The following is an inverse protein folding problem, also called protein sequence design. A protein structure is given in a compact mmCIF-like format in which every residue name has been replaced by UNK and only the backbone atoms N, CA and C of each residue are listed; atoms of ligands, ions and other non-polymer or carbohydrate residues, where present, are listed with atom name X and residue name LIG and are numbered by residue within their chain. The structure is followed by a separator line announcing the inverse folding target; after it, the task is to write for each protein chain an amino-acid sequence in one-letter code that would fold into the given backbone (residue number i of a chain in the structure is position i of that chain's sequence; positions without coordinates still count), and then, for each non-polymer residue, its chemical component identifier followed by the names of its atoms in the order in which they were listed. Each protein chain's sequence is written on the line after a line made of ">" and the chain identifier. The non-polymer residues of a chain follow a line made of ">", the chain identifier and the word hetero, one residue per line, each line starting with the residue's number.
data_IF_139691769855
#
_entry.id   IF_139691769855
#
_cell.length_a   1.000
_cell.length_b   1.000
_cell.length_c   1.000
_cell.angle_alpha   90.00
_cell.angle_beta   90.00
_cell.angle_gamma   90.00
#
_symmetry.space_group_name_H-M   'P 1'
#
loop_
_entity.id
_entity.type
_entity.pdbx_description
1 polymer ?
#
# COMPACT_ATOMS: atom_id res chain seq x y z
N UNK A 1 12.45 13.31 21.41
CA UNK A 1 13.96 12.92 21.00
C UNK A 1 15.45 13.16 21.40
N UNK A 2 16.04 12.09 21.95
CA UNK A 2 16.97 11.69 22.61
C UNK A 2 18.47 11.19 21.86
N UNK A 3 19.27 12.61 22.03
CA UNK A 3 20.38 12.79 20.70
C UNK A 3 21.29 11.16 21.39
N UNK A 4 21.97 11.16 20.68
CA UNK A 4 23.25 9.73 20.40
C UNK A 4 24.36 9.41 21.35
N UNK A 5 24.20 10.33 22.65
CA UNK A 5 24.89 10.15 22.96
C UNK A 5 24.99 10.56 24.99
N UNK A 6 24.02 10.45 25.18
CA UNK A 6 23.72 10.25 26.87
C UNK A 6 23.44 8.77 27.49
N UNK A 7 24.58 7.99 27.70
CA UNK A 7 24.49 6.49 28.47
C UNK A 7 24.15 6.39 29.63
N UNK A 8 23.85 7.64 30.03
CA UNK A 8 22.76 7.74 31.32
C UNK A 8 21.57 8.16 31.46
N UNK A 9 20.57 7.36 30.67
CA UNK A 9 19.06 7.17 31.34
C UNK A 9 18.78 7.19 32.56
N UNK A 10 18.01 7.71 33.63
CA UNK A 10 18.01 7.07 35.04
C UNK A 10 16.64 6.21 34.96
N UNK A 11 16.73 5.23 35.83
CA UNK A 11 15.34 4.57 35.24
C UNK A 11 14.32 5.02 35.51
N UNK A 12 14.39 6.64 36.79
CA UNK A 12 13.26 7.41 36.73
C UNK A 12 12.90 8.29 35.34
N UNK A 13 14.11 8.18 34.92
CA UNK A 13 13.41 9.10 32.88
C UNK A 13 12.87 8.14 32.38
N UNK A 14 13.43 7.21 32.14
CA UNK A 14 12.70 5.77 31.70
C UNK A 14 11.16 5.52 31.84
N UNK A 15 10.94 5.75 32.96
CA UNK A 15 9.55 5.41 33.82
C UNK A 15 8.80 6.73 33.49
N UNK A 16 9.21 7.86 33.82
CA UNK A 16 8.75 9.00 33.00
C UNK A 16 8.28 9.38 32.09
N UNK A 17 9.08 8.84 30.98
CA UNK A 17 9.20 8.94 29.43
C UNK A 17 7.80 7.74 29.05
N UNK A 18 7.89 6.38 29.59
CA UNK A 18 6.57 5.53 29.75
C UNK A 18 5.06 6.38 30.10
N UNK A 19 5.12 6.55 31.10
CA UNK A 19 4.29 7.45 31.87
C UNK A 19 3.76 8.66 30.56
N UNK A 20 4.54 9.30 30.14
CA UNK A 20 4.03 10.78 29.48
C UNK A 20 4.08 10.54 27.73
N UNK A 21 4.16 9.72 27.27
CA UNK A 21 3.67 8.78 26.01
C UNK A 21 3.77 7.62 25.81
N UNK A 22 3.01 6.78 26.80
CA UNK A 22 1.97 5.65 26.49
C UNK A 22 1.51 5.60 24.96
N UNK A 23 0.99 6.46 24.59
CA UNK A 23 -0.07 6.25 23.06
C UNK A 23 1.69 6.07 21.93
N UNK A 24 2.77 6.20 22.38
CA UNK A 24 3.55 5.92 21.42
C UNK A 24 4.32 4.36 21.53
N UNK A 25 4.01 4.19 22.81
CA UNK A 25 4.82 2.93 22.99
C UNK A 25 4.22 1.15 22.34
N UNK A 26 4.59 0.67 21.04
CA UNK A 26 4.33 -0.09 20.55
C UNK A 26 4.90 -1.41 21.17
N UNK A 27 3.78 -2.45 21.29
CA UNK A 27 4.13 -3.92 21.69
C UNK A 27 5.38 -4.48 20.66
N UNK A 28 6.28 -4.98 20.66
CA UNK A 28 7.15 -5.76 19.64
C UNK A 28 6.99 -6.90 19.55
N UNK A 29 6.68 -7.64 20.47
CA UNK A 29 6.32 -9.19 20.80
C UNK A 29 5.69 -8.95 22.43
N UNK A 30 4.87 -10.26 22.22
CA UNK A 30 4.27 -10.83 23.81
C UNK A 30 2.79 -10.70 23.82
N UNK A 31 2.36 -10.58 22.49
CA UNK A 31 0.72 -10.27 22.60
C UNK A 31 0.24 -10.81 23.41
N UNK A 32 0.32 -12.27 23.08
CA UNK A 32 -0.25 -13.45 23.54
C UNK A 32 -0.97 -13.23 25.11
N UNK A 33 0.85 -13.09 25.76
CA UNK A 33 0.88 -13.06 26.94
C UNK A 33 -0.04 -11.36 27.84
N UNK A 34 0.27 -10.18 26.94
CA UNK A 34 -0.50 -9.46 26.96
C UNK A 34 -2.37 -9.53 27.08
N UNK A 35 -3.20 -10.27 26.08
CA UNK A 35 -4.10 -10.67 26.04
C UNK A 35 -4.45 -11.29 26.99
N UNK A 36 -3.66 -12.69 27.97
CA UNK A 36 -3.82 -13.07 29.28
C UNK A 36 -3.89 -12.52 30.10
N UNK A 37 -2.79 -11.36 30.49
CA UNK A 37 -2.91 -10.35 31.57
C UNK A 37 -3.95 -9.47 30.83
N UNK A 38 -4.74 -9.02 30.09
CA UNK A 38 -5.74 -7.93 30.07
C UNK A 38 -7.01 -8.90 30.80
N UNK A 39 -7.14 -10.51 30.06
CA UNK A 39 -8.21 -11.20 30.76
C UNK A 39 -8.17 -11.31 32.27
N UNK A 40 -7.23 -11.48 32.83
CA UNK A 40 -7.37 -11.72 34.48
C UNK A 40 -6.30 -10.25 34.85
N UNK A 41 -7.04 -8.95 34.15
CA UNK A 41 -6.54 -7.70 35.17
C UNK A 41 -6.85 -7.32 36.05
N UNK A 42 -8.42 -7.14 36.61
CA UNK A 42 -8.97 -6.98 37.91
C UNK A 42 -8.60 -8.68 39.21
N UNK A 43 -7.42 -9.18 38.82
CA UNK A 43 -7.56 -10.04 40.03
C UNK A 43 -6.34 -9.12 40.96
N UNK A 44 -6.85 -9.09 42.20
CA UNK A 44 -5.90 -8.49 42.94
C UNK A 44 -4.57 -9.03 43.17
N UNK A 45 -4.35 -10.32 43.16
CA UNK A 45 -3.01 -10.95 42.85
C UNK A 45 -2.13 -10.46 41.97
N UNK A 46 -2.57 -9.69 40.82
CA UNK A 46 -1.20 -9.66 40.13
C UNK A 46 -0.55 -8.16 40.55
N UNK A 47 -1.05 -7.57 41.59
CA UNK A 47 0.00 -6.84 42.56
C UNK A 47 1.11 -7.19 42.86
N UNK A 48 0.96 -8.27 43.02
CA UNK A 48 2.33 -9.58 43.58
C UNK A 48 3.26 -9.99 42.52
N UNK A 49 3.19 -9.51 41.37
CA UNK A 49 4.02 -9.74 40.41
C UNK A 49 4.36 -8.99 39.76
N UNK A 50 5.84 -8.94 39.63
CA UNK A 50 6.57 -7.77 38.66
C UNK A 50 6.46 -8.84 37.41
N UNK A 51 6.10 -7.71 35.93
CA UNK A 51 6.22 -7.67 34.72
C UNK A 51 7.55 -7.16 34.64
N UNK A 52 8.50 -8.53 34.00
CA UNK A 52 9.54 -7.97 32.80
C UNK A 52 9.14 -7.38 31.51
N UNK A 53 9.67 -6.22 31.48
CA UNK A 53 9.64 -5.29 29.81
C UNK A 53 10.72 -5.08 29.67
N UNK A 54 11.32 -5.62 28.35
CA UNK A 54 12.79 -5.23 27.57
C UNK A 54 12.33 -3.70 27.03
N UNK A 55 12.63 -2.81 27.28
CA UNK A 55 12.14 -1.18 26.44
C UNK A 55 13.29 -1.32 25.47
N UNK A 56 13.06 -1.61 24.35
CA UNK A 56 13.80 -0.83 22.82
C UNK A 56 13.74 1.10 23.01
N UNK A 57 14.68 1.83 23.11
CA UNK A 57 14.58 2.96 23.05
C UNK A 57 15.50 3.68 22.00
N UNK A 58 15.07 4.40 20.69
CA UNK A 58 16.06 5.01 19.64
C UNK A 58 15.81 3.87 18.76
N UNK A 59 15.14 2.81 18.26
CA UNK A 59 15.15 1.95 17.49
C UNK A 59 14.73 2.15 16.29
N UNK A 60 15.22 2.37 14.84
CA UNK A 60 15.15 2.63 13.27
C UNK A 60 14.33 1.48 13.56
N UNK A 61 13.08 2.15 12.26
CA UNK A 61 12.09 0.75 11.29
C UNK A 61 12.91 -0.11 10.78
N UNK A 62 13.95 -0.26 10.80
CA UNK A 62 14.75 -1.62 10.44
C UNK A 62 15.06 -2.22 11.41
N UNK A 63 15.86 -1.86 12.83
CA UNK A 63 15.61 -2.57 13.73
C UNK A 63 14.58 -3.13 14.03
N UNK A 64 13.46 -2.36 14.58
CA UNK A 64 12.06 -2.62 14.47
C UNK A 64 11.85 -4.30 14.14
N UNK A 65 11.81 -4.43 12.57
CA UNK A 65 11.90 -5.72 11.73
C UNK A 65 12.63 -6.76 11.91
N UNK A 66 14.07 -6.61 11.86
CA UNK A 66 15.17 -7.58 12.69
C UNK A 66 14.54 -7.71 14.06
N UNK A 67 13.71 -7.40 14.90
CA UNK A 67 13.86 -7.88 16.29
C UNK A 67 12.25 -8.61 16.14
N UNK A 68 12.01 -8.18 15.44
CA UNK A 68 10.24 -8.99 15.05
C UNK A 68 10.77 -10.28 14.51
N UNK A 69 11.59 -10.33 13.51
CA UNK A 69 12.03 -11.72 12.87
C UNK A 69 12.71 -12.65 14.05
N UNK A 70 13.77 -11.96 14.89
CA UNK A 70 14.76 -12.37 15.98
C UNK A 70 13.65 -13.42 17.25
N UNK A 71 12.56 -12.69 17.04
CA UNK A 71 12.15 -12.69 17.97
C UNK A 71 10.81 -13.84 18.25
N UNK A 72 10.63 -13.94 17.17
CA UNK A 72 9.38 -14.98 16.32
C UNK A 72 10.12 -16.18 16.05
N UNK A 73 11.60 -16.31 16.66
CA UNK A 73 12.12 -18.13 15.74
C UNK A 73 11.50 -19.09 16.72
N UNK A 74 11.44 -19.90 16.23
CA UNK A 74 10.38 -21.02 16.96
C UNK A 74 8.62 -21.10 17.72
N UNK A 75 7.79 -20.10 17.07
CA UNK A 75 6.48 -19.55 17.63
C UNK A 75 5.88 -19.61 16.20
N UNK A 76 4.91 -20.21 15.67
CA UNK A 76 3.95 -19.31 14.54
C UNK A 76 4.01 -17.58 14.23
N UNK A 77 4.68 -17.57 12.83
CA UNK A 77 5.15 -16.20 12.69
C UNK A 77 4.57 -15.59 12.50
N UNK A 78 4.44 -14.01 12.70
CA UNK A 78 2.96 -13.17 12.11
C UNK A 78 4.01 -13.50 10.71
N UNK A 79 2.71 -12.86 9.83
CA UNK A 79 3.14 -12.61 8.38
C UNK A 79 3.47 -11.38 8.22
N UNK A 80 4.44 -11.59 6.64
CA UNK A 80 5.29 -10.61 6.61
C UNK A 80 4.34 -9.41 6.37
N UNK A 81 3.34 -9.53 5.50
CA UNK A 81 2.36 -8.45 6.00
C UNK A 81 1.92 -7.87 7.10
N UNK A 82 1.93 -8.55 7.76
CA UNK A 82 1.01 -7.58 9.36
C UNK A 82 2.41 -6.99 9.99
N UNK A 83 3.78 -7.69 9.90
CA UNK A 83 4.96 -7.09 10.61
C UNK A 83 5.24 -5.66 9.58
N UNK A 84 5.11 -5.83 7.99
CA UNK A 84 5.35 -4.15 7.61
C UNK A 84 4.07 -3.21 7.94
N UNK A 85 2.76 -4.01 8.38
CA UNK A 85 1.66 -3.35 8.52
C UNK A 85 2.23 -2.59 10.12
N UNK A 86 2.73 -3.35 10.98
CA UNK A 86 3.11 -3.07 12.34
C UNK A 86 4.48 -1.47 12.32
N UNK A 87 5.79 -1.78 11.07
CA UNK A 87 6.79 -0.38 11.19
C UNK A 87 5.27 0.65 10.73
N UNK A 88 4.61 0.26 9.56
CA UNK A 88 4.15 1.80 8.95
C UNK A 88 2.88 2.31 9.49
N UNK A 89 2.80 1.40 11.09
CA UNK A 89 1.51 1.88 12.14
C UNK A 89 1.93 3.20 12.22
N UNK A 90 3.08 3.61 12.98
CA UNK A 90 2.98 5.13 12.91
C UNK A 90 2.30 5.96 11.81
N UNK A 91 2.25 5.97 10.65
CA UNK A 91 1.79 6.26 9.52
C UNK A 91 0.22 6.17 9.65
N UNK A 92 0.21 4.37 9.91
CA UNK A 92 -1.28 4.80 10.26
C UNK A 92 -2.50 5.42 11.24
N UNK A 93 -1.74 6.32 12.00
CA UNK A 93 -2.29 7.17 12.63
C UNK A 93 -1.98 8.74 12.44
N UNK A 94 -1.23 8.58 11.41
CA UNK A 94 -0.76 9.97 10.47
C UNK A 94 -2.30 10.86 9.91
N UNK A 95 -2.59 12.12 10.45
CA UNK A 95 -3.36 12.54 9.31
C UNK A 95 -3.12 12.56 8.09
N UNK A 96 -3.85 11.81 7.27
CA UNK A 96 -4.04 11.60 6.15
C UNK A 96 -5.05 12.70 5.60
N UNK A 97 -5.65 13.76 6.06
CA UNK A 97 -7.07 14.79 5.88
C UNK A 97 -7.89 13.67 5.86
N UNK A 98 -7.94 13.97 4.34
CA UNK A 98 -9.63 12.80 3.81
C UNK A 98 -9.89 11.94 3.36
N UNK A 99 -8.55 11.10 3.65
CA UNK A 99 -8.53 9.28 3.62
C UNK A 99 -8.88 8.92 4.74
N UNK A 100 -9.49 7.67 4.90
CA UNK A 100 -10.28 6.93 5.79
C UNK A 100 -9.49 5.68 5.15
N UNK A 101 -8.06 5.41 6.56
CA UNK A 101 -7.75 3.71 6.39
C UNK A 101 -8.26 2.94 7.06
N UNK A 102 -8.97 2.13 6.39
CA UNK A 102 -9.31 0.27 6.99
C UNK A 102 -8.35 -0.44 7.22
N UNK A 103 -7.94 -0.74 8.71
CA UNK A 103 -7.53 -1.69 9.19
C UNK A 103 -8.04 -3.08 8.61
N UNK A 104 -6.87 -4.11 8.77
CA UNK A 104 -7.79 -5.39 8.92
C UNK A 104 -8.48 -6.13 9.73
N UNK A 105 -8.25 -5.41 11.47
CA UNK A 105 -8.95 -5.13 12.63
C UNK A 105 -10.23 -4.69 12.58
N UNK A 106 -10.46 -4.28 11.41
CA UNK A 106 -11.99 -3.16 11.47
C UNK A 106 -13.19 -3.26 10.96
N UNK A 107 -13.05 -4.85 10.32
CA UNK A 107 -14.35 -5.12 9.72
C UNK A 107 -15.13 -4.34 9.20
N UNK A 108 -14.30 -3.68 8.16
CA UNK A 108 -14.83 -2.22 7.33
C UNK A 108 -14.76 -2.79 6.09
N UNK A 109 -15.30 -1.84 4.99
CA UNK A 109 -15.74 -2.65 3.16
C UNK A 109 -14.99 -1.05 3.02
N UNK A 110 -14.33 -1.00 2.01
CA UNK A 110 -14.14 -0.03 1.01
C UNK A 110 -15.45 0.70 1.02
N UNK A 111 -15.95 1.69 0.95
CA UNK A 111 -17.25 2.02 0.67
C UNK A 111 -17.72 3.55 -0.25
N UNK A 112 -16.30 4.55 0.29
CA UNK A 112 -16.14 5.64 -0.66
C UNK A 112 -15.16 5.72 -0.98
N UNK A 113 -14.57 7.12 -2.31
CA UNK A 113 -13.10 6.85 -2.61
C UNK A 113 -12.24 7.67 -1.67
N UNK A 114 -12.70 7.61 -0.45
CA UNK A 114 -11.61 8.59 1.08
C UNK A 114 -10.99 7.08 1.03
N UNK A 115 -12.11 5.78 0.96
CA UNK A 115 -11.59 4.47 1.62
C UNK A 115 -10.32 3.89 1.20
N UNK A 116 -9.42 3.28 1.93
CA UNK A 116 -8.48 2.59 1.49
C UNK A 116 -8.04 1.35 2.49
N UNK A 117 -7.92 0.48 1.84
CA UNK A 117 -8.02 -0.40 2.54
C UNK A 117 -5.95 -0.43 3.35
N UNK A 118 -5.48 -0.43 4.43
CA UNK A 118 -4.30 -0.01 4.87
C UNK A 118 -3.09 -1.55 4.15
N UNK A 119 -3.47 -2.71 3.97
CA UNK A 119 -2.84 -4.24 3.54
C UNK A 119 -2.75 -3.44 2.17
N UNK A 120 -3.46 -2.75 1.39
CA UNK A 120 -3.40 -2.51 0.04
C UNK A 120 -2.15 -1.17 -0.66
N UNK A 121 -2.37 -0.28 0.53
CA UNK A 121 -1.87 0.52 0.67
C UNK A 121 -0.25 0.34 0.53
N UNK A 122 0.05 -0.58 1.65
CA UNK A 122 0.91 -1.06 2.06
C UNK A 122 1.72 -1.94 0.74
N UNK A 123 0.95 -3.00 0.27
CA UNK A 123 1.62 -3.39 -0.68
C UNK A 123 1.89 -2.78 -1.70
N UNK A 124 1.04 -1.24 -2.28
CA UNK A 124 1.38 -0.17 -3.44
C UNK A 124 3.14 0.11 -3.21
N UNK A 125 3.37 0.32 -1.05
CA UNK A 125 4.12 1.19 -1.37
C UNK A 125 5.10 0.24 -1.58
N UNK A 126 5.44 -0.67 -1.27
CA UNK A 126 6.30 -1.41 -1.18
C UNK A 126 6.69 -2.36 -3.02
N UNK A 127 5.43 -1.93 -3.33
CA UNK A 127 5.76 -2.24 -5.17
C UNK A 127 6.55 -1.01 -5.48
N UNK A 128 6.29 0.17 -4.96
CA UNK A 128 7.09 1.26 -5.27
C UNK A 128 8.20 1.57 -4.47
N UNK A 129 9.05 0.93 -3.45
CA UNK A 129 10.14 0.33 -3.27
C UNK A 129 11.12 -0.63 -3.75
N UNK A 130 10.50 -1.90 -4.56
CA UNK A 130 10.81 -2.94 -4.89
C UNK A 130 10.88 -2.31 -6.89
N UNK A 131 10.06 -1.76 -6.70
CA UNK A 131 10.10 -0.99 -8.73
C UNK A 131 9.10 -3.03 -8.86
N UNK A 132 8.06 -3.17 -8.54
CA UNK A 132 8.10 -4.94 -8.44
C UNK A 132 6.21 -4.40 -8.09
N UNK A 133 5.72 -5.21 -9.38
CA UNK A 133 3.75 -5.31 -8.99
C UNK A 133 3.32 -6.09 -8.11
N UNK A 134 4.32 -7.19 -8.09
CA UNK A 134 4.21 -8.68 -6.99
C UNK A 134 3.82 -7.98 -5.93
N UNK A 135 2.81 -8.55 -5.17
CA UNK A 135 2.29 -8.07 -4.00
C UNK A 135 3.48 -8.78 -2.79
N UNK A 136 3.68 -8.50 -1.45
CA UNK A 136 4.44 -9.29 -0.83
C UNK A 136 3.92 -10.44 -0.36
N UNK A 137 4.69 -11.31 -0.73
CA UNK A 137 4.21 -12.91 -0.73
C UNK A 137 4.51 -13.89 0.66
N UNK A 138 3.99 -14.44 1.17
CA UNK A 138 4.22 -14.87 2.18
C UNK A 138 5.54 -15.70 2.84
N UNK A 139 5.93 -15.49 3.76
CA UNK A 139 6.87 -15.83 4.90
C UNK A 139 8.67 -16.06 4.36
N UNK A 140 9.29 -15.45 3.34
CA UNK A 140 9.95 -15.41 3.14
C UNK A 140 10.88 -14.37 3.95
N UNK A 141 12.31 -15.51 4.39
CA UNK A 141 12.87 -14.11 5.13
C UNK A 141 14.02 -13.50 4.15
N UNK A 142 14.41 -13.97 3.04
CA UNK A 142 14.45 -12.80 1.85
C UNK A 142 13.80 -12.21 1.40
N UNK A 143 12.30 -12.11 1.37
CA UNK A 143 11.89 -10.68 0.89
C UNK A 143 11.86 -10.01 2.21
N UNK A 144 12.15 -9.95 3.36
CA UNK A 144 11.76 -9.34 4.44
C UNK A 144 12.85 -8.52 4.16
N UNK A 145 14.16 -9.32 4.50
CA UNK A 145 15.54 -8.92 4.15
C UNK A 145 15.91 -7.87 3.07
N UNK A 146 15.14 -7.60 1.88
CA UNK A 146 14.81 -7.14 0.87
C UNK A 146 13.67 -6.08 1.36
N UNK A 147 12.48 -5.68 1.90
CA UNK A 147 11.75 -4.76 2.60
C UNK A 147 13.20 -4.02 3.21
N UNK A 148 13.51 -4.89 4.11
CA UNK A 148 14.59 -4.05 5.14
C UNK A 148 15.54 -3.16 4.03
N UNK A 149 16.39 -3.84 3.49
CA UNK A 149 17.61 -2.91 2.01
C UNK A 149 16.68 -1.64 1.81
N UNK A 150 15.13 -2.03 1.15
CA UNK A 150 14.78 -0.82 0.27
C UNK A 150 14.13 0.41 1.36
N UNK A 151 13.98 -0.56 2.68
CA UNK A 151 13.43 1.28 3.54
C UNK A 151 15.25 1.84 3.84
N UNK A 152 15.95 0.91 4.17
CA UNK A 152 17.57 1.36 4.60
C UNK A 152 17.56 2.73 3.39
N UNK A 153 17.53 2.44 2.18
CA UNK A 153 17.81 2.88 0.91
C UNK A 153 16.59 3.97 0.23
N UNK A 154 15.10 3.82 1.43
CA UNK A 154 14.11 4.85 0.60
C UNK A 154 14.84 6.19 1.11
N UNK A 155 15.74 6.44 1.78
CA UNK A 155 16.09 7.78 2.42
C UNK A 155 16.54 8.79 1.08
N UNK A 156 17.33 8.38 0.10
CA UNK A 156 18.09 9.00 -0.75
C UNK A 156 17.24 9.47 -1.92
N UNK A 157 15.94 9.23 -2.51
CA UNK A 157 15.01 8.97 -3.77
C UNK A 157 13.91 8.79 -3.75
N UNK A 158 13.18 8.25 -2.84
CA UNK A 158 12.15 8.03 -2.92
C UNK A 158 11.20 8.37 -1.68
N UNK A 159 9.89 8.89 -2.46
CA UNK A 159 9.03 9.29 -1.43
C UNK A 159 8.66 8.41 -0.30
N UNK A 160 8.23 8.94 1.08
CA UNK A 160 8.12 8.19 2.04
C UNK A 160 6.24 7.74 1.99
N UNK A 161 5.55 6.75 3.03
CA UNK A 161 4.94 5.99 2.84
C UNK A 161 3.32 7.03 2.60
N UNK A 162 3.33 7.93 3.59
CA UNK A 162 2.17 9.19 3.62
C UNK A 162 2.42 9.77 2.26
N UNK A 163 3.26 10.20 1.71
CA UNK A 163 3.64 11.09 0.60
C UNK A 163 3.47 10.39 -0.66
N UNK A 164 3.60 9.15 -0.41
CA UNK A 164 2.69 8.22 -1.89
C UNK A 164 1.62 7.90 -1.57
N UNK A 165 0.99 7.98 -0.80
CA UNK A 165 -0.62 7.35 -0.28
C UNK A 165 -1.23 8.67 -0.89
N UNK A 166 -0.68 9.90 -0.52
CA UNK A 166 -0.96 11.51 -1.17
C UNK A 166 -1.64 11.78 -2.51
N UNK A 167 -0.30 11.23 -2.99
CA UNK A 167 -0.10 11.39 -4.15
C UNK A 167 -1.07 10.13 -5.43
N UNK A 168 -1.29 9.08 -5.24
CA UNK A 168 -2.10 8.14 -5.75
C UNK A 168 -3.27 8.54 -4.81
N UNK A 169 -3.93 8.71 -3.94
CA UNK A 169 -5.41 9.63 -3.45
C UNK A 169 -5.59 10.74 -4.54
N UNK A 170 -4.61 11.70 -4.68
CA UNK A 170 -4.62 12.83 -5.69
C UNK A 170 -5.08 12.08 -6.92
N UNK A 171 -4.40 11.42 -7.73
CA UNK A 171 -4.66 10.38 -9.17
C UNK A 171 -5.88 10.08 -9.09
N UNK A 172 -6.51 9.28 -7.81
CA UNK A 172 -7.94 8.82 -7.62
C UNK A 172 -9.07 9.69 -7.49
N UNK A 173 -8.69 10.84 -7.08
CA UNK A 173 -9.72 12.55 -7.22
C UNK A 173 -9.53 12.73 -8.39
N UNK A 174 -8.54 12.62 -8.99
CA UNK A 174 -8.85 13.77 -10.66
C UNK A 174 -9.55 12.73 -11.55
N UNK A 175 -9.28 11.70 -11.30
CA UNK A 175 -9.91 10.71 -12.08
C UNK A 175 -11.71 10.55 -12.18
N UNK A 176 -12.09 10.41 -10.88
CA UNK A 176 -13.10 10.52 -10.32
C UNK A 176 -13.83 11.83 -10.98
N UNK A 177 -13.23 13.20 -10.73
CA UNK A 177 -13.55 14.38 -11.32
C UNK A 177 -13.93 14.48 -12.97
N UNK A 178 -12.65 14.57 -13.64
CA UNK A 178 -12.59 13.88 -14.73
C UNK A 178 -13.86 13.19 -15.83
N UNK A 179 -13.65 11.64 -15.08
CA UNK A 179 -15.16 11.20 -15.41
C UNK A 179 -16.50 11.38 -14.62
N UNK A 180 -16.77 12.63 -14.31
CA UNK A 180 -17.85 12.96 -14.17
C UNK A 180 -18.95 12.30 -12.87
N UNK A 181 -17.69 11.51 -11.97
CA UNK A 181 -18.05 10.59 -10.80
C UNK A 181 -18.70 9.38 -11.59
N UNK A 182 -18.08 8.60 -12.45
CA UNK A 182 -18.32 8.04 -13.43
C UNK A 182 -19.08 6.46 -12.61
N UNK A 183 -20.19 5.82 -12.99
CA UNK A 183 -20.95 5.04 -12.66
C UNK A 183 -20.95 3.96 -13.52
N UNK A 184 -20.64 2.13 -13.33
CA UNK A 184 -20.68 1.17 -14.31
C UNK A 184 -22.65 1.10 -15.07
N UNK A 185 -22.79 1.75 -16.22
CA UNK A 185 -23.99 1.83 -16.97
C UNK A 185 -24.88 0.57 -16.46
N UNK A 186 -26.31 0.49 -17.26
CA UNK A 186 -26.95 -0.46 -17.22
C UNK A 186 -26.52 -1.37 -18.43
N UNK A 187 -26.98 -2.78 -18.90
CA UNK A 187 -26.20 -3.45 -19.72
C UNK A 187 -26.56 -2.85 -21.16
N UNK A 188 -28.09 -2.21 -20.93
CA UNK A 188 -28.66 -1.74 -22.16
C UNK A 188 -27.82 -0.53 -22.84
N UNK A 189 -26.99 0.49 -21.84
CA UNK A 189 -26.19 1.25 -22.37
C UNK A 189 -24.90 0.50 -22.84
N UNK A 190 -24.62 -0.27 -22.40
CA UNK A 190 -23.08 -1.09 -23.56
C UNK A 190 -22.91 -1.09 -25.24
N UNK A 191 -22.39 -0.05 -25.52
CA UNK A 191 -21.49 -1.11 -26.76
C UNK A 191 -21.89 -2.21 -27.26
N UNK A 192 -21.97 -3.40 -27.84
CA UNK A 192 -21.75 -4.43 -28.12
C UNK A 192 -20.06 -4.97 -27.79
N UNK A 193 -18.99 -4.15 -28.10
CA UNK A 193 -17.72 -4.32 -28.58
C UNK A 193 -17.38 -4.20 -27.19
N UNK A 194 -18.28 -3.34 -26.21
CA UNK A 194 -17.77 -3.07 -24.48
C UNK A 194 -18.30 -4.43 -23.60
N UNK A 195 -19.06 -4.89 -24.39
CA UNK A 195 -19.79 -5.83 -23.66
C UNK A 195 -19.15 -6.96 -22.88
N UNK A 196 -19.21 -6.81 -21.37
CA UNK A 196 -18.39 -8.21 -20.47
C UNK A 196 -19.30 -9.47 -20.08
N UNK A 197 -18.57 -10.34 -19.99
CA UNK A 197 -19.39 -11.94 -19.50
C UNK A 197 -19.87 -12.00 -17.93
N UNK A 198 -18.33 -11.26 -17.20
CA UNK A 198 -18.54 -11.76 -15.90
C UNK A 198 -19.18 -10.69 -15.55
N UNK A 199 -19.12 -10.24 -13.90
CA UNK A 199 -18.97 -8.42 -13.60
C UNK A 199 -18.02 -7.70 -13.37
N UNK A 200 -18.14 -6.60 -13.86
CA UNK A 200 -17.34 -5.46 -14.32
C UNK A 200 -16.07 -5.39 -13.04
N UNK A 201 -14.87 -5.42 -13.07
CA UNK A 201 -14.09 -5.24 -12.42
C UNK A 201 -14.25 -4.23 -10.78
N UNK A 202 -14.60 -3.27 -11.47
CA UNK A 202 -15.35 -1.49 -10.68
C UNK A 202 -15.96 -1.33 -11.32
N UNK A 203 -17.23 -1.22 -10.35
CA UNK A 203 -18.38 -0.35 -10.85
C UNK A 203 -18.73 0.98 -10.45
N UNK A 204 -17.29 1.40 -10.11
CA UNK A 204 -17.10 3.49 -10.22
C UNK A 204 -15.60 3.76 -9.67
N UNK A 205 -15.16 4.38 -9.72
CA UNK A 205 -13.77 4.59 -9.62
C UNK A 205 -12.66 3.97 -8.00
N UNK A 206 -13.50 4.14 -7.12
CA UNK A 206 -12.53 3.60 -6.20
C UNK A 206 -12.90 2.36 -6.01
N UNK A 207 -13.97 1.23 -6.55
CA UNK A 207 -13.77 0.00 -6.78
C UNK A 207 -13.09 -0.44 -7.87
N UNK A 208 -12.32 0.23 -8.63
CA UNK A 208 -11.44 0.16 -9.37
C UNK A 208 -9.72 0.25 -8.84
N UNK A 209 -9.54 1.61 -8.47
CA UNK A 209 -8.42 2.33 -8.06
C UNK A 209 -7.94 2.00 -6.70
N UNK A 210 -8.97 1.92 -5.82
CA UNK A 210 -8.65 1.68 -4.32
C UNK A 210 -8.49 -0.02 -3.78
N UNK A 211 -7.84 -0.41 -4.95
CA UNK A 211 -7.78 -2.05 -4.70
C UNK A 211 -5.97 -2.17 -4.63
N UNK A 212 -5.62 -3.10 -4.24
CA UNK A 212 -4.42 -3.98 -4.00
C UNK A 212 -3.78 -4.11 -6.12
N UNK A 213 -4.51 -4.60 -6.59
CA UNK A 213 -3.92 -4.52 -8.18
C UNK A 213 -3.39 -3.35 -8.79
N UNK A 214 -4.53 -2.04 -8.45
CA UNK A 214 -4.35 -0.79 -9.09
C UNK A 214 -2.87 0.29 -8.47
N UNK A 215 -3.08 -0.29 -7.00
CA UNK A 215 -1.40 0.08 -6.62
C UNK A 215 -0.59 -0.29 -6.50
N UNK A 216 -0.68 -1.57 -6.40
CA UNK A 216 0.93 -2.19 -6.82
C UNK A 216 1.20 -1.85 -8.35
N UNK A 217 0.67 -2.21 -9.46
CA UNK A 217 0.60 -1.45 -10.14
C UNK A 217 1.49 -0.48 -10.62
N UNK A 218 0.77 0.45 -10.04
CA UNK A 218 0.99 1.85 -10.21
C UNK A 218 2.22 1.98 -9.55
N UNK A 219 2.87 1.41 -8.20
CA UNK A 219 3.91 1.71 -7.33
C UNK A 219 5.17 1.33 -8.11
N UNK A 220 4.86 -0.31 -8.82
CA UNK A 220 5.94 -0.54 -9.50
C UNK A 220 5.88 0.27 -10.78
N UNK A 221 5.28 0.79 -11.40
CA UNK A 221 5.52 1.91 -13.16
C UNK A 221 5.85 2.82 -12.62
N UNK A 222 5.83 3.50 -11.64
CA UNK A 222 6.22 5.11 -11.19
C UNK A 222 7.51 4.93 -10.72
N UNK A 223 8.10 3.92 -9.81
CA UNK A 223 9.55 3.65 -9.48
C UNK A 223 10.20 2.65 -11.07
N UNK A 224 9.77 2.66 -11.73
CA UNK A 224 10.47 1.86 -13.05
C UNK A 224 10.64 3.20 -13.72
N UNK A 225 10.29 4.62 -14.02
CA UNK A 225 9.97 5.56 -14.52
C UNK A 225 11.11 6.54 -14.02
N UNK A 226 11.07 6.51 -12.67
CA UNK A 226 12.58 7.03 -11.83
C UNK A 226 13.44 6.36 -11.95
N UNK A 227 13.52 4.83 -12.43
CA UNK A 227 15.09 4.74 -11.81
C UNK A 227 15.64 4.54 -13.78
N UNK A 228 14.26 4.07 -14.79
CA UNK A 228 15.01 4.83 -16.20
C UNK A 228 14.96 6.43 -16.15
N UNK A 229 14.81 7.32 -15.49
CA UNK A 229 14.69 8.67 -15.33
C UNK A 229 14.12 9.43 -16.26
N UNK A 230 12.89 8.83 -16.78
CA UNK A 230 11.67 8.85 -17.71
C UNK A 230 11.00 10.41 -16.84
N UNK A 231 11.16 10.32 -15.28
CA UNK A 231 10.61 11.22 -14.73
C UNK A 231 11.66 11.42 -13.42
N UNK A 232 11.80 12.27 -12.31
CA UNK A 232 12.96 12.35 -11.97
C UNK A 232 12.48 12.14 -10.10
N UNK A 233 11.16 12.43 -10.02
CA UNK A 233 10.45 12.15 -8.89
C UNK A 233 9.16 12.06 -8.69
N UNK A 234 8.51 11.22 -7.98
CA UNK A 234 7.24 10.93 -8.33
C UNK A 234 6.31 11.69 -7.78
N UNK A 235 6.71 13.18 -7.88
CA UNK A 235 5.77 14.39 -7.84
C UNK A 235 5.93 14.71 -8.83
N UNK A 236 6.36 15.18 -9.88
CA UNK A 236 6.69 15.18 -11.44
C UNK A 236 5.38 15.12 -12.10
N UNK A 237 4.04 13.76 -11.77
CA UNK A 237 3.42 13.15 -11.89
C UNK A 237 2.22 13.85 -12.24
N UNK A 238 2.25 14.73 -10.81
CA UNK A 238 1.33 15.64 -10.01
C UNK A 238 0.30 16.61 -10.95
N UNK A 239 1.54 17.38 -11.39
CA UNK A 239 1.52 18.42 -12.26
C UNK A 239 0.83 17.87 -13.36
N UNK A 240 0.81 16.85 -13.96
CA UNK A 240 0.47 15.94 -15.02
C UNK A 240 -1.37 15.26 -15.13
N UNK A 241 -1.62 15.53 -13.66
CA UNK A 241 -3.29 15.29 -13.53
C UNK A 241 -4.37 15.76 -13.94
N UNK A 242 -4.22 17.29 -14.57
CA UNK A 242 -4.94 17.99 -14.99
C UNK A 242 -5.22 17.93 -16.45
N UNK A 243 -3.74 17.54 -16.86
CA UNK A 243 -3.64 17.41 -18.38
C UNK A 243 -4.28 15.60 -19.24
N UNK A 244 -4.70 14.88 -17.99
CA UNK A 244 -4.91 13.45 -18.34
C UNK A 244 -6.43 13.76 -19.64
N UNK A 245 -6.38 13.37 -20.45
CA UNK A 245 -7.24 12.88 -21.02
C UNK A 245 -7.92 11.09 -20.92
N UNK A 246 -9.10 11.59 -20.23
CA UNK A 246 -10.18 10.35 -20.11
C UNK A 246 -11.52 10.66 -19.89
N UNK A 247 -11.91 9.62 -20.64
CA UNK A 247 -13.78 9.95 -21.23
C UNK A 247 -14.63 8.55 -20.49
N UNK A 248 -15.71 8.60 -20.63
CA UNK A 248 -16.58 7.70 -19.39
C UNK A 248 -16.34 6.05 -20.36
N UNK A 249 -16.55 6.52 -21.92
CA UNK A 249 -16.02 5.14 -23.09
C UNK A 249 -14.63 3.86 -22.40
N UNK A 250 -13.79 5.18 -21.78
CA UNK A 250 -12.15 4.17 -21.26
C UNK A 250 -12.21 3.56 -20.11
N UNK A 251 -13.55 4.17 -19.32
CA UNK A 251 -13.45 2.97 -18.22
C UNK A 251 -14.33 1.99 -18.38
N UNK A 252 -15.47 1.64 -19.40
CA UNK A 252 -16.08 0.77 -20.14
C UNK A 252 -14.47 -0.20 -20.93
N UNK A 253 -13.94 0.37 -21.39
CA UNK A 253 -12.31 -0.40 -21.85
C UNK A 253 -11.72 -1.10 -21.24
N UNK A 254 -11.69 -0.29 -19.56
CA UNK A 254 -11.34 -0.93 -19.14
C UNK A 254 -11.42 -2.14 -18.44
N UNK A 255 -12.64 -2.06 -17.83
CA UNK A 255 -13.34 -2.99 -17.26
C UNK A 255 -13.41 -4.18 -18.50
N UNK A 256 -13.60 -3.94 -20.08
CA UNK A 256 -13.39 -5.11 -20.67
C UNK A 256 -12.52 -5.91 -20.86
N UNK A 257 -11.30 -4.55 -21.48
CA UNK A 257 -9.56 -5.57 -20.94
C UNK A 257 -9.26 -6.55 -19.68
N UNK A 258 -9.81 -5.78 -18.49
CA UNK A 258 -10.06 -6.97 -17.60
C UNK A 258 -10.59 -7.92 -17.41
N UNK A 259 -11.96 -8.03 -18.27
CA UNK A 259 -12.58 -9.50 -18.19
C UNK A 259 -12.03 -10.48 -19.32
N UNK A 260 -11.20 -9.24 -19.89
CA UNK A 260 -10.42 -10.25 -21.16
C UNK A 260 -9.10 -11.29 -20.55
N UNK A 261 -8.62 -10.74 -20.07
CA UNK A 261 -7.24 -11.01 -19.49
C UNK A 261 -7.41 -11.76 -18.12
N UNK A 262 -8.76 -11.74 -17.68
CA UNK A 262 -8.97 -13.02 -16.79
C UNK A 262 -9.61 -14.35 -17.69
N UNK A 263 -9.96 -14.09 -18.77
CA UNK A 263 -10.33 -15.32 -19.44
C UNK A 263 -8.59 -15.93 -19.82
N UNK A 264 -8.02 -15.42 -19.78
CA UNK A 264 -6.70 -15.85 -20.99
C UNK A 264 -5.84 -16.03 -19.16
N UNK A 265 -5.56 -15.48 -18.29
CA UNK A 265 -4.57 -15.29 -17.19
C UNK A 265 -4.81 -16.92 -16.65
N UNK A 266 -3.46 -17.26 -16.41
CA UNK A 266 -3.50 -18.60 -15.20
C UNK A 266 -3.20 -18.20 -13.47
N UNK A 267 -2.84 -16.94 -13.77
CA UNK A 267 -2.92 -16.09 -12.10
C UNK A 267 -3.60 -14.69 -12.32
N UNK A 268 -4.85 -15.17 -12.11
CA UNK A 268 -5.89 -13.48 -12.69
C UNK A 268 -5.20 -12.05 -12.07
N UNK A 269 -5.34 -12.05 -10.59
CA UNK A 269 -4.14 -10.93 -10.14
C UNK A 269 -3.08 -10.88 -10.54
N UNK A 270 -2.33 -11.77 -10.76
CA UNK A 270 -0.83 -11.20 -11.04
C UNK A 270 -1.19 -10.73 -12.78
N UNK A 271 -1.56 -10.83 -13.51
CA UNK A 271 -1.83 -10.16 -14.67
C UNK A 271 -2.76 -9.01 -14.54
N UNK A 272 -3.37 -8.87 -13.30
CA UNK A 272 -4.58 -7.39 -13.52
C UNK A 272 -3.18 -6.71 -13.04
N UNK A 273 -2.36 -6.81 -11.91
CA UNK A 273 -1.13 -5.74 -11.45
C UNK A 273 -0.64 -5.48 -12.63
N UNK A 274 0.37 -6.60 -13.85
CA UNK A 274 1.19 -5.98 -14.85
C UNK A 274 0.00 -5.48 -15.89
N UNK A 275 -1.18 -5.54 -15.94
CA UNK A 275 -1.85 -4.73 -16.41
C UNK A 275 -1.84 -3.08 -15.80
N UNK A 276 -2.37 -3.47 -15.07
CA UNK A 276 -2.47 -1.89 -14.34
C UNK A 276 -0.78 -1.41 -14.27
N UNK A 277 0.32 -2.08 -13.68
CA UNK A 277 1.57 -1.62 -14.14
C UNK A 277 1.90 -1.18 -15.50
N UNK A 278 1.93 -1.87 -16.05
CA UNK A 278 1.85 -1.30 -18.39
C UNK A 278 0.73 -0.03 -18.05
N UNK A 279 -0.61 -0.07 -18.24
CA UNK A 279 -1.16 1.49 -17.70
C UNK A 279 -0.74 2.39 -17.22
N UNK A 280 -0.09 2.31 -16.15
CA UNK A 280 0.55 3.97 -15.27
C UNK A 280 1.72 4.15 -15.77
N UNK A 281 2.97 2.89 -16.40
CA UNK A 281 3.70 3.22 -17.27
C UNK A 281 3.59 3.86 -18.46
N UNK A 282 2.68 3.18 -19.28
CA UNK A 282 2.31 4.55 -20.63
C UNK A 282 1.88 5.42 -20.45
N UNK A 283 0.47 5.66 -19.48
CA UNK A 283 0.16 7.11 -19.12
C UNK A 283 1.34 7.71 -18.51
N UNK A 284 2.37 7.85 -18.03
CA UNK A 284 3.26 8.84 -17.28
C UNK A 284 4.42 8.89 -18.20
N UNK A 285 5.14 7.94 -19.09
CA UNK A 285 6.36 8.06 -19.45
C UNK A 285 6.31 8.79 -20.43
N UNK A 286 6.81 10.15 -20.74
CA UNK A 286 6.71 11.44 -21.43
C UNK A 286 7.21 11.18 -22.60
N UNK A 287 8.28 9.73 -23.09
CA UNK A 287 8.43 9.07 -24.44
C UNK A 287 7.60 8.09 -24.65
N UNK A 288 6.41 7.91 -24.44
CA UNK A 288 5.37 7.05 -24.97
C UNK A 288 4.59 7.70 -25.82
N UNK A 289 4.11 7.07 -26.84
CA UNK A 289 3.02 7.59 -27.66
C UNK A 289 1.32 7.97 -26.99
N UNK A 290 1.52 7.01 -26.00
CA UNK A 290 0.19 6.96 -25.20
C UNK A 290 0.34 7.99 -24.27
N UNK A 291 1.72 9.50 -23.94
CA UNK A 291 1.74 9.76 -22.81
C UNK A 291 0.16 10.61 -22.37
N UNK A 292 0.11 10.94 -21.11
CA UNK A 292 -1.35 11.38 -20.47
C UNK A 292 -2.68 10.91 -21.42
N UNK A 293 -2.84 10.33 -22.27
CA UNK A 293 -3.85 9.30 -23.32
C UNK A 293 -4.70 7.95 -22.57
N UNK A 294 -5.81 8.49 -21.79
CA UNK A 294 -6.05 6.81 -20.86
C UNK A 294 -6.89 5.71 -21.72
N UNK A 295 -7.18 6.17 -22.20
CA UNK A 295 -7.41 5.26 -23.70
C UNK A 295 -6.30 4.47 -24.43
N UNK A 296 -5.53 5.61 -24.92
CA UNK A 296 -4.32 4.34 -25.54
C UNK A 296 -3.21 3.66 -24.54
N UNK A 297 -3.42 4.49 -23.32
CA UNK A 297 -2.63 3.65 -22.82
C UNK A 297 -3.03 2.53 -21.88
N UNK A 298 -4.65 2.51 -21.61
CA UNK A 298 -5.09 1.24 -21.84
C UNK A 298 -5.06 -0.15 -23.22
N UNK A 299 -5.15 0.53 -24.04
CA UNK A 299 -5.14 -0.51 -25.34
C UNK A 299 -3.80 -1.07 -25.73
N UNK A 300 -2.69 -0.37 -24.86
CA UNK A 300 -0.65 -0.55 -24.76
C UNK A 300 -1.03 -1.54 -23.96
N UNK A 301 -1.90 -1.21 -22.66
CA UNK A 301 -1.32 -1.90 -21.87
C UNK A 301 -2.31 -3.17 -21.24
N UNK A 302 -3.25 -3.23 -22.41
CA UNK A 302 -3.81 -4.96 -22.94
C UNK A 302 -2.82 -5.56 -23.52
N UNK A 303 -2.51 -4.92 -24.61
CA UNK A 303 -1.69 -5.50 -26.13
C UNK A 303 -0.04 -6.20 -24.54
N UNK A 304 0.70 -5.79 -23.97
CA UNK A 304 1.63 -5.81 -23.48
C UNK A 304 1.36 -7.12 -22.86
N UNK A 305 0.51 -7.06 -21.69
CA UNK A 305 -0.37 -8.12 -20.64
C UNK A 305 -0.89 -9.25 -21.50
N UNK A 306 -1.00 -9.06 -22.28
CA UNK A 306 -1.55 -10.38 -23.31
C UNK A 306 -0.71 -11.06 -23.75
N UNK A 307 0.34 -10.46 -24.27
CA UNK A 307 1.76 -11.09 -24.35
C UNK A 307 2.84 -11.55 -23.70
N UNK A 308 2.50 -11.62 -22.18
CA UNK A 308 3.21 -11.75 -20.89
C UNK A 308 2.53 -12.74 -20.30
N UNK A 309 1.09 -13.45 -20.03
CA UNK A 309 0.71 -14.25 -19.44
C UNK A 309 0.30 -15.17 -20.29
#
# INVERSE_FOLDING_TARGET
>A
MLKKDDVHTNNEDIVELINTDLEKLKILDGLQRTYTLLDIKDDPKLEDYTLRVDLYVNINDIGIMYRMLTLNTGQTPMSLRQQVEMLYSNYADSNFGDINIIRQVDDESVKSINDFKYSDLVDGYNSYLESNETPLDRYSLLEMIKVIESIANAEVTKADFPHFVKIYYSFVNTINKKSNFWVWPDKTEIPDHLTIEGTPFGKNIYRVFNRSQSLTGFGAAISQLITNKSIKKIEDIVELYDELTIDNSDLLLLNKVIDDIKKEAKKIGDSQRLFFKFLFRSLFDPESEEYLNFKKSIERASRRTLANI
#
